data_IF_663289855468
#
_entry.id   IF_663289855468
#
_cell.length_a   1.000
_cell.length_b   1.000
_cell.length_c   1.000
_cell.angle_alpha   90.00
_cell.angle_beta   90.00
_cell.angle_gamma   90.00
#
_symmetry.space_group_name_H-M   'P 1'
#
loop_
_entity.id
_entity.type
_entity.pdbx_description
1 polymer ?
#
# COMPACT_ATOMS: atom_id res chain seq x y z
N UNK A 1 -64.23 25.96 50.49
CA UNK A 1 -63.07 26.76 50.12
C UNK A 1 -61.96 25.71 50.37
N UNK A 2 -60.91 25.35 49.17
CA UNK A 2 -60.59 24.37 48.56
C UNK A 2 -59.43 24.63 48.97
N UNK A 3 -58.93 23.02 48.78
CA UNK A 3 -57.39 22.26 49.21
C UNK A 3 -56.44 22.65 47.71
N UNK A 4 -55.38 22.74 48.23
CA UNK A 4 -54.11 23.14 46.82
C UNK A 4 -53.68 22.09 46.88
N UNK A 5 -53.88 21.19 46.11
CA UNK A 5 -53.02 20.11 45.51
C UNK A 5 -51.57 21.01 45.12
N UNK A 6 -50.31 20.12 45.72
CA UNK A 6 -48.68 20.52 45.44
C UNK A 6 -48.49 19.59 44.33
N UNK A 7 -48.47 19.73 42.98
CA UNK A 7 -47.72 18.92 41.71
C UNK A 7 -46.47 19.16 42.09
N UNK A 8 -46.00 17.86 42.68
CA UNK A 8 -44.58 17.89 42.15
C UNK A 8 -43.61 17.38 40.47
N UNK A 9 -43.64 18.38 40.11
CA UNK A 9 -43.00 18.22 38.49
C UNK A 9 -42.00 17.50 38.36
N UNK A 10 -41.65 16.20 38.44
CA UNK A 10 -40.85 15.58 38.52
C UNK A 10 -39.53 15.87 37.05
N UNK A 11 -38.64 16.50 36.78
CA UNK A 11 -37.99 16.59 35.63
C UNK A 11 -36.90 15.58 35.25
N UNK A 12 -37.48 15.11 34.88
CA UNK A 12 -36.91 14.06 34.31
C UNK A 12 -35.37 14.01 33.12
N UNK A 13 -34.42 14.30 33.45
CA UNK A 13 -33.15 14.59 32.46
C UNK A 13 -33.01 13.76 31.87
N UNK A 14 -33.16 13.51 30.31
CA UNK A 14 -32.57 12.81 29.06
C UNK A 14 -31.58 12.86 29.01
N UNK A 15 -30.26 12.09 29.44
CA UNK A 15 -28.96 12.16 29.04
C UNK A 15 -29.01 11.31 27.83
N UNK A 16 -28.96 12.18 26.53
CA UNK A 16 -28.65 11.85 25.48
C UNK A 16 -27.00 11.40 25.23
N UNK A 17 -26.91 10.24 25.29
CA UNK A 17 -25.44 9.53 25.11
C UNK A 17 -25.66 9.64 23.31
N UNK A 18 -25.20 10.53 22.87
CA UNK A 18 -24.43 10.83 21.63
C UNK A 18 -23.45 9.94 21.43
N UNK A 19 -23.46 8.59 21.11
CA UNK A 19 -22.69 7.79 20.61
C UNK A 19 -22.09 8.21 19.03
N UNK A 20 -21.22 9.00 19.09
CA UNK A 20 -20.33 9.48 17.76
C UNK A 20 -20.01 8.02 16.98
N UNK A 21 -20.70 7.61 16.37
CA UNK A 21 -20.17 6.88 15.36
C UNK A 21 -19.22 7.49 14.86
N UNK A 22 -18.08 6.99 14.50
CA UNK A 22 -17.22 8.11 13.87
C UNK A 22 -17.37 7.66 12.21
N UNK A 23 -17.87 8.93 11.68
CA UNK A 23 -18.17 8.25 10.37
C UNK A 23 -17.04 7.90 9.65
N UNK A 24 -17.24 6.95 8.76
CA UNK A 24 -16.39 6.17 7.90
C UNK A 24 -16.36 7.57 6.63
N UNK A 25 -14.89 7.88 6.60
CA UNK A 25 -14.49 9.35 5.68
C UNK A 25 -13.95 8.74 4.89
N UNK A 26 -14.74 8.56 3.28
CA UNK A 26 -14.22 7.82 1.69
C UNK A 26 -13.40 8.93 1.15
N UNK A 27 -12.04 9.06 0.83
CA UNK A 27 -11.57 9.96 -0.31
C UNK A 27 -12.62 9.99 -1.45
N UNK A 28 -12.07 10.76 -1.94
CA UNK A 28 -12.28 11.16 -3.37
C UNK A 28 -12.09 9.83 -4.46
N UNK A 29 -12.35 9.17 -5.31
CA UNK A 29 -12.20 8.10 -6.23
C UNK A 29 -11.77 6.49 -5.17
N UNK A 30 -12.31 6.61 -4.26
CA UNK A 30 -11.82 5.09 -3.07
C UNK A 30 -13.52 5.06 -2.91
N UNK A 31 -12.98 3.41 -2.38
CA UNK A 31 -14.41 2.55 -1.67
C UNK A 31 -13.53 1.70 -0.68
N UNK A 32 -14.69 1.54 0.42
CA UNK A 32 -14.33 0.25 1.43
C UNK A 32 -14.62 -0.65 1.46
N UNK A 33 -14.30 -1.94 1.03
CA UNK A 33 -14.87 -3.16 1.09
C UNK A 33 -14.17 -4.45 2.23
N UNK A 34 -14.71 -5.17 3.13
CA UNK A 34 -13.70 -6.31 3.68
C UNK A 34 -12.91 -5.54 4.27
N UNK A 35 -12.83 -4.09 4.86
CA UNK A 35 -11.33 -3.67 5.86
C UNK A 35 -10.30 -3.05 4.46
N UNK A 36 -10.40 -3.20 3.31
CA UNK A 36 -9.37 -3.04 2.69
C UNK A 36 -10.26 -1.83 1.36
N UNK A 37 -9.13 -0.88 1.32
CA UNK A 37 -9.31 0.80 0.51
C UNK A 37 -8.55 0.02 -0.69
N UNK A 38 -9.83 0.30 -2.05
CA UNK A 38 -9.85 0.24 -3.39
C UNK A 38 -10.02 1.81 -3.96
N UNK A 39 -9.26 2.61 -4.30
CA UNK A 39 -9.05 3.19 -5.25
C UNK A 39 -8.94 3.30 -6.85
N UNK A 40 -9.68 4.04 -7.25
CA UNK A 40 -8.70 4.37 -8.79
C UNK A 40 -7.93 5.36 -8.85
N UNK A 41 -6.75 5.10 -9.45
CA UNK A 41 -6.04 6.06 -9.39
C UNK A 41 -6.02 7.57 -9.99
N UNK A 42 -7.10 7.30 -11.19
CA UNK A 42 -7.43 8.54 -12.19
C UNK A 42 -8.08 9.59 -11.81
N UNK A 43 -8.98 9.20 -10.30
CA UNK A 43 -9.56 9.98 -9.78
C UNK A 43 -9.20 10.40 -8.07
N UNK A 44 -9.07 9.57 -7.99
CA UNK A 44 -8.46 9.57 -6.43
C UNK A 44 -6.96 10.26 -5.82
N UNK A 45 -6.49 11.12 -6.88
CA UNK A 45 -5.42 12.07 -6.51
C UNK A 45 -5.41 12.97 -6.22
N UNK A 46 -5.22 14.17 -5.55
CA UNK A 46 -3.96 13.22 -4.76
C UNK A 46 -5.17 12.79 -3.58
N UNK A 47 -4.22 11.68 -2.91
CA UNK A 47 -4.49 10.81 -1.71
C UNK A 47 -4.20 11.51 -0.05
N UNK A 48 -4.35 11.66 1.00
CA UNK A 48 -4.39 11.90 2.23
C UNK A 48 -4.76 11.01 3.08
N UNK A 49 -3.23 10.73 3.70
CA UNK A 49 -3.28 9.24 4.48
C UNK A 49 -4.04 9.21 5.99
N UNK A 50 -4.41 10.87 6.12
CA UNK A 50 -5.13 10.80 7.29
C UNK A 50 -6.98 11.14 7.03
N UNK A 51 -7.59 11.18 5.61
CA UNK A 51 -8.25 11.16 4.74
C UNK A 51 -9.05 9.43 5.31
N UNK A 52 -8.49 8.64 5.10
CA UNK A 52 -9.18 7.47 5.55
C UNK A 52 -9.24 7.11 7.13
N UNK A 53 -11.02 6.79 6.87
CA UNK A 53 -11.34 6.46 8.47
C UNK A 53 -12.02 5.13 7.55
N UNK A 54 -11.53 3.84 8.70
CA UNK A 54 -10.55 3.50 9.31
C UNK A 54 -9.26 3.73 8.66
N UNK A 55 -8.20 3.92 9.06
CA UNK A 55 -7.08 3.96 8.45
C UNK A 55 -6.65 3.08 7.13
N UNK A 56 -5.74 2.92 6.42
CA UNK A 56 -5.68 2.42 5.25
C UNK A 56 -4.18 1.10 5.57
N UNK A 57 -4.75 0.47 6.19
CA UNK A 57 -3.91 -0.25 6.54
C UNK A 57 -3.61 -1.74 5.43
N UNK A 58 -5.15 -1.62 4.96
CA UNK A 58 -4.76 -2.17 3.33
C UNK A 58 -5.42 -1.06 2.22
N UNK A 59 -4.29 -1.15 1.24
CA UNK A 59 -4.96 -0.08 0.03
C UNK A 59 -4.04 -0.89 -1.03
N UNK A 60 -5.32 -0.82 -2.25
CA UNK A 60 -5.39 -1.08 -3.79
C UNK A 60 -5.51 -0.26 -4.37
N UNK A 61 -4.14 0.48 -5.31
CA UNK A 61 -4.72 1.34 -6.10
C UNK A 61 -4.84 0.71 -7.57
N UNK A 62 -5.60 1.06 -8.15
CA UNK A 62 -6.20 0.49 -9.35
C UNK A 62 -6.13 1.38 -10.52
N UNK A 63 -6.05 0.90 -11.52
CA UNK A 63 -5.96 1.72 -12.97
C UNK A 63 -4.60 2.66 -12.98
N UNK A 64 -3.41 2.11 -12.32
CA UNK A 64 -2.17 3.38 -12.80
C UNK A 64 -1.39 3.20 -13.80
N UNK A 65 -1.65 4.38 -14.36
CA UNK A 65 -0.87 4.43 -15.35
C UNK A 65 0.18 5.95 -15.51
N UNK A 66 1.46 6.02 -15.83
CA UNK A 66 2.34 7.28 -15.41
C UNK A 66 2.95 7.18 -14.36
N UNK A 67 3.19 8.40 -13.78
CA UNK A 67 4.28 8.58 -12.77
C UNK A 67 3.03 8.47 -11.49
N UNK A 68 3.83 7.62 -10.58
CA UNK A 68 3.63 7.57 -9.40
C UNK A 68 4.89 8.30 -8.37
N UNK A 69 3.68 9.29 -8.01
CA UNK A 69 5.13 10.38 -7.10
C UNK A 69 4.63 10.40 -5.45
N UNK A 70 6.00 10.77 -5.02
CA UNK A 70 5.43 11.07 -3.46
C UNK A 70 4.58 12.79 -2.77
N UNK A 71 4.45 13.38 -4.07
CA UNK A 71 3.49 14.58 -3.97
C UNK A 71 1.94 14.54 -4.20
N UNK A 72 1.33 12.50 -4.87
CA UNK A 72 0.29 12.89 -4.76
C UNK A 72 -0.18 11.95 -3.21
N UNK A 73 0.69 11.48 -2.84
CA UNK A 73 0.26 11.28 -1.21
C UNK A 73 1.36 12.53 0.04
N UNK A 74 -0.17 12.35 0.31
CA UNK A 74 0.12 13.35 1.53
C UNK A 74 -0.17 12.96 2.94
N UNK A 75 0.55 13.51 4.26
CA UNK A 75 0.21 12.94 5.00
C UNK A 75 -0.02 11.61 5.50
N UNK A 76 0.67 10.73 4.95
CA UNK A 76 1.17 8.97 5.25
C UNK A 76 2.02 8.65 6.09
N UNK A 77 2.78 9.37 6.80
CA UNK A 77 3.49 9.92 7.80
C UNK A 77 2.86 9.91 9.15
N UNK A 78 1.38 10.35 8.99
CA UNK A 78 1.05 10.99 9.88
C UNK A 78 -0.82 9.61 10.53
N UNK A 79 -0.60 8.72 9.44
CA UNK A 79 -1.31 7.42 9.53
C UNK A 79 -1.44 6.78 11.17
N UNK A 80 -2.26 6.96 11.53
CA UNK A 80 -2.59 6.23 13.08
C UNK A 80 -2.37 5.01 12.83
N UNK A 81 -1.59 3.79 12.86
CA UNK A 81 -1.25 2.48 13.00
C UNK A 81 -1.26 1.93 13.87
N UNK A 82 -2.51 2.20 15.33
CA UNK A 82 -2.79 1.72 16.22
C UNK A 82 -4.10 0.97 16.02
N UNK A 83 -4.68 1.59 14.93
CA UNK A 83 -6.16 1.09 14.93
C UNK A 83 -5.63 -0.10 13.90
N UNK A 84 -4.58 -0.45 13.63
CA UNK A 84 -4.52 -1.68 12.70
C UNK A 84 -5.12 -3.50 13.13
N UNK A 85 -5.65 -3.33 12.07
CA UNK A 85 -6.45 -4.71 13.06
C UNK A 85 -4.90 -6.09 13.11
N UNK A 86 -4.64 -7.19 13.83
CA UNK A 86 -3.74 -7.95 13.76
C UNK A 86 -4.11 -8.92 13.06
N UNK A 87 -5.28 -9.23 12.83
CA UNK A 87 -5.45 -9.93 11.44
C UNK A 87 -5.08 -9.37 10.41
N UNK A 88 -4.28 -8.64 9.93
CA UNK A 88 -3.71 -8.65 8.53
C UNK A 88 -2.88 -7.67 8.43
N UNK A 89 -1.87 -7.79 7.45
CA UNK A 89 -0.79 -7.38 7.17
C UNK A 89 -1.05 -5.83 6.65
N UNK A 90 -0.20 -4.82 7.14
CA UNK A 90 -0.57 -3.55 6.01
C UNK A 90 0.23 -3.72 4.73
N UNK A 91 -0.45 -3.26 3.96
CA UNK A 91 -0.52 -4.13 2.64
C UNK A 91 -0.68 -2.73 1.74
N UNK A 92 -0.07 -2.81 0.35
CA UNK A 92 -0.27 -1.46 -0.55
C UNK A 92 -0.31 -2.38 -1.62
N UNK A 93 -1.23 -2.69 -2.37
CA UNK A 93 -1.02 -2.89 -4.01
C UNK A 93 -1.71 -1.96 -4.56
N UNK A 94 -0.23 -2.09 -5.70
CA UNK A 94 -0.36 -1.13 -6.92
C UNK A 94 -1.02 -1.87 -8.22
N UNK A 95 -2.09 -2.16 -9.00
CA UNK A 95 -2.81 -2.46 -9.98
C UNK A 95 -2.48 -1.63 -11.60
N UNK A 96 -1.49 -1.65 -12.32
CA UNK A 96 -1.70 -1.15 -13.09
C UNK A 96 -2.33 -1.49 -14.53
N UNK A 97 -3.39 -0.66 -15.59
CA UNK A 97 -3.76 -0.68 -16.59
C UNK A 97 -3.61 0.41 -17.59
N UNK A 98 -4.19 -0.28 -18.60
CA UNK A 98 -4.44 0.86 -20.06
C UNK A 98 -5.73 0.85 -20.17
N UNK A 99 -5.65 2.03 -21.04
CA UNK A 99 -6.99 2.11 -21.68
C UNK A 99 -7.02 1.21 -22.72
N UNK A 100 -7.14 0.18 -22.78
CA UNK A 100 -7.27 -0.54 -23.90
C UNK A 100 -6.73 -2.12 -23.63
N UNK A 101 -6.55 -2.67 -22.84
CA UNK A 101 -6.27 -4.16 -22.09
C UNK A 101 -4.92 -4.48 -22.34
N UNK A 102 -4.04 -3.53 -22.42
CA UNK A 102 -2.30 -3.72 -22.02
C UNK A 102 -2.00 -3.28 -20.56
N UNK A 103 -1.21 -3.79 -20.27
CA UNK A 103 -0.43 -3.18 -18.89
C UNK A 103 -0.20 -1.88 -18.99
N UNK A 104 -0.27 -1.14 -17.56
CA UNK A 104 -0.04 0.18 -17.24
C UNK A 104 1.09 0.60 -17.19
N UNK A 105 2.25 1.38 -18.03
CA UNK A 105 3.30 2.13 -17.74
C UNK A 105 3.61 2.49 -16.33
N UNK A 106 4.29 1.80 -15.72
CA UNK A 106 4.50 2.97 -14.39
C UNK A 106 5.86 3.02 -14.04
N UNK A 107 5.68 4.73 -14.17
CA UNK A 107 7.51 5.13 -13.52
C UNK A 107 7.47 5.76 -11.62
N UNK A 108 8.33 5.00 -11.43
CA UNK A 108 8.76 5.71 -9.98
C UNK A 108 9.81 6.69 -10.00
N UNK A 109 9.38 7.64 -8.68
CA UNK A 109 10.52 8.96 -8.60
C UNK A 109 10.91 8.34 -6.96
N UNK A 110 11.88 8.78 -6.47
CA UNK A 110 12.63 8.80 -5.46
C UNK A 110 11.29 9.03 -4.21
N UNK A 111 11.05 9.81 -4.21
CA UNK A 111 9.75 10.13 -3.32
C UNK A 111 8.39 9.57 -3.56
N UNK A 112 8.14 8.16 -4.36
CA UNK A 112 7.03 7.50 -4.45
C UNK A 112 6.58 7.02 -3.31
N UNK A 113 7.39 6.41 -2.41
CA UNK A 113 6.69 5.74 -0.87
C UNK A 113 6.92 6.70 0.06
N UNK A 114 7.07 7.78 -0.21
CA UNK A 114 7.86 9.08 0.97
C UNK A 114 6.42 9.13 2.36
N UNK A 115 6.66 8.71 3.24
CA UNK A 115 5.70 8.32 4.53
C UNK A 115 4.64 7.18 4.84
N UNK A 116 5.34 6.18 3.78
CA UNK A 116 4.64 4.80 3.60
C UNK A 116 5.33 3.78 4.39
N UNK A 117 6.18 4.09 5.09
CA UNK A 117 7.32 3.05 5.83
C UNK A 117 6.55 1.95 6.78
N UNK A 118 4.67 2.27 7.32
CA UNK A 118 4.00 1.11 7.34
C UNK A 118 3.50 0.23 7.26
N UNK A 119 3.91 0.29 5.76
CA UNK A 119 3.11 -1.07 4.72
C UNK A 119 4.65 -1.77 5.28
N UNK A 120 4.05 -3.22 5.29
CA UNK A 120 5.19 -4.16 5.35
C UNK A 120 5.10 -5.06 4.10
N UNK A 121 3.85 -5.49 3.38
CA UNK A 121 3.23 -5.88 1.91
C UNK A 121 3.38 -4.95 1.15
N UNK A 122 4.13 -5.04 -0.13
CA UNK A 122 3.97 -4.43 -1.06
C UNK A 122 3.59 -5.38 -2.34
N UNK A 123 2.59 -5.36 -3.47
CA UNK A 123 2.52 -5.68 -4.51
C UNK A 123 2.53 -5.18 -5.61
N UNK A 124 2.97 -5.41 -6.71
CA UNK A 124 3.28 -4.51 -8.25
C UNK A 124 2.31 -5.48 -8.92
N UNK A 125 1.17 -5.07 -9.59
CA UNK A 125 0.65 -6.05 -10.52
C UNK A 125 0.55 -5.18 -11.86
N UNK A 126 0.66 -6.45 -12.93
CA UNK A 126 0.31 -5.83 -14.54
C UNK A 126 1.07 -4.52 -14.61
N UNK A 127 1.93 -4.02 -14.09
CA UNK A 127 2.79 -2.86 -14.45
C UNK A 127 3.73 -3.09 -15.63
N UNK A 128 4.10 -2.18 -16.34
CA UNK A 128 4.95 -2.18 -17.39
C UNK A 128 6.15 -1.01 -16.75
N UNK A 129 7.35 -1.59 -16.06
CA UNK A 129 8.23 -0.34 -15.48
C UNK A 129 9.37 -0.40 -16.46
N UNK A 130 9.24 0.53 -17.43
CA UNK A 130 10.91 0.33 -18.13
C UNK A 130 11.94 0.80 -17.52
N UNK A 131 11.98 1.78 -16.01
CA UNK A 131 13.26 1.42 -15.50
C UNK A 131 12.89 1.38 -13.95
N UNK A 132 13.37 0.73 -13.17
CA UNK A 132 13.52 0.62 -12.18
C UNK A 132 14.70 1.37 -11.14
N UNK A 133 14.60 2.75 -10.91
CA UNK A 133 15.67 3.55 -10.53
C UNK A 133 16.13 3.07 -9.49
N UNK A 134 17.39 3.73 -8.98
CA UNK A 134 18.28 3.65 -8.13
C UNK A 134 17.62 4.03 -6.33
N UNK A 135 17.29 3.02 -5.72
CA UNK A 135 16.86 3.52 -3.97
C UNK A 135 15.12 3.56 -4.67
N UNK A 136 14.56 2.93 -5.87
CA UNK A 136 12.87 2.77 -5.51
C UNK A 136 12.25 2.90 -4.79
N UNK A 137 12.99 1.58 -3.97
CA UNK A 137 11.85 1.67 -2.28
C UNK A 137 12.61 1.84 -0.72
N UNK A 138 13.52 2.55 -1.25
CA UNK A 138 14.03 3.57 -0.11
C UNK A 138 13.81 4.24 1.16
N UNK A 139 12.25 4.46 0.79
CA UNK A 139 11.54 5.10 2.01
C UNK A 139 10.46 3.92 2.15
N UNK A 140 10.37 2.69 1.81
CA UNK A 140 9.72 1.32 2.45
C UNK A 140 10.16 1.08 4.04
N UNK A 141 11.38 1.26 3.76
CA UNK A 141 12.31 0.98 4.82
C UNK A 141 12.53 -0.82 5.18
N UNK A 142 11.65 -1.63 5.87
CA UNK A 142 11.87 -2.51 6.19
C UNK A 142 10.30 -3.31 5.81
N UNK A 143 10.08 -4.08 4.70
CA UNK A 143 9.19 -5.02 4.41
C UNK A 143 9.20 -6.79 4.71
N UNK A 144 8.24 -6.89 4.73
CA UNK A 144 8.19 -8.48 4.96
C UNK A 144 8.05 -9.30 3.51
N UNK A 145 7.14 -8.71 2.81
CA UNK A 145 7.06 -9.47 1.24
C UNK A 145 6.94 -7.68 -0.01
N UNK A 146 7.97 -7.91 -0.84
CA UNK A 146 7.69 -7.03 -2.15
C UNK A 146 7.47 -8.39 -3.13
N UNK A 147 6.51 -8.05 -4.20
CA UNK A 147 6.20 -9.25 -5.04
C UNK A 147 5.59 -7.75 -6.80
N UNK A 148 6.59 -8.43 -7.74
CA UNK A 148 5.71 -8.40 -8.62
C UNK A 148 5.15 -9.41 -9.53
N UNK A 149 3.80 -9.02 -10.09
CA UNK A 149 3.11 -10.19 -10.90
C UNK A 149 2.65 -9.28 -12.29
N UNK A 150 3.01 -10.04 -13.67
CA UNK A 150 3.08 -9.83 -14.93
C UNK A 150 3.53 -8.47 -15.03
N UNK A 151 3.07 -8.47 -16.44
CA UNK A 151 3.73 -6.81 -16.95
C UNK A 151 5.36 -7.80 -17.09
N UNK A 152 6.16 -5.97 -17.69
CA UNK A 152 7.49 -6.42 -17.40
C UNK A 152 8.30 -5.73 -16.52
N UNK A 153 9.54 -6.37 -16.31
CA UNK A 153 10.65 -4.96 -16.34
C UNK A 153 11.51 -5.27 -17.10
N UNK A 154 11.83 -3.98 -17.29
CA UNK A 154 13.31 -3.82 -18.61
C UNK A 154 14.47 -3.56 -17.95
N UNK A 155 14.46 -1.53 -17.78
CA UNK A 155 15.93 -1.72 -16.93
C UNK A 155 16.09 -1.53 -15.16
N UNK A 156 16.64 -2.69 -14.72
CA UNK A 156 16.81 -2.42 -13.36
C UNK A 156 17.76 -2.37 -13.06
N UNK A 157 17.72 -0.93 -12.61
CA UNK A 157 19.33 -0.84 -11.88
C UNK A 157 19.31 -1.55 -10.82
N UNK A 158 21.14 -1.76 -10.39
CA UNK A 158 21.89 -2.49 -9.56
C UNK A 158 21.70 -1.61 -8.40
N UNK A 159 21.25 -0.63 -8.20
CA UNK A 159 20.77 0.05 -6.58
C UNK A 159 19.23 0.19 -6.31
N UNK A 160 18.43 -0.40 -7.52
CA UNK A 160 17.11 0.09 -7.13
C UNK A 160 16.40 -0.60 -5.80
N UNK A 161 17.00 -1.81 -5.23
CA UNK A 161 17.07 -2.15 -4.03
C UNK A 161 17.27 -1.62 -2.90
N UNK A 162 18.51 -0.57 -3.04
CA UNK A 162 19.41 0.84 -2.19
C UNK A 162 18.35 0.68 -1.14
N UNK A 163 18.64 0.18 0.28
CA UNK A 163 17.96 1.39 1.27
C UNK A 163 16.90 0.19 2.01
N UNK A 164 16.44 -0.78 0.81
CA UNK A 164 15.20 -1.59 1.33
C UNK A 164 15.56 -3.34 1.99
N UNK A 165 15.11 -3.31 2.89
CA UNK A 165 15.35 -4.38 3.90
C UNK A 165 14.14 -5.50 3.59
N UNK A 166 14.51 -6.41 3.21
CA UNK A 166 12.99 -7.51 2.90
C UNK A 166 13.45 -8.40 4.00
N UNK A 167 12.69 -8.85 5.14
CA UNK A 167 12.93 -9.90 6.41
C UNK A 167 11.66 -10.24 6.65
N UNK A 168 11.51 -11.27 7.28
CA UNK A 168 10.32 -12.05 8.26
C UNK A 168 10.02 -11.37 9.22
N UNK A 169 8.65 -10.42 8.82
CA UNK A 169 8.23 -9.72 9.80
C UNK A 169 7.85 -10.41 11.23
N UNK A 170 8.19 -10.77 12.11
CA UNK A 170 7.31 -11.95 13.02
C UNK A 170 6.57 -11.43 13.78
N UNK A 171 6.21 -9.88 13.85
CA UNK A 171 4.59 -9.51 13.51
C UNK A 171 3.38 -9.53 12.97
N UNK A 172 3.75 -9.80 11.56
CA UNK A 172 2.77 -10.22 10.59
C UNK A 172 1.85 -11.65 10.72
N UNK A 173 0.78 -11.45 10.03
CA UNK A 173 0.20 -12.91 10.04
C UNK A 173 1.40 -13.94 9.00
N UNK A 174 1.84 -13.82 7.96
CA UNK A 174 2.41 -14.27 7.33
C UNK A 174 3.85 -13.94 6.98
N UNK A 175 4.84 -14.42 8.10
CA UNK A 175 6.30 -13.91 8.28
C UNK A 175 7.00 -14.54 7.13
N UNK A 176 7.15 -13.69 6.02
CA UNK A 176 7.67 -14.61 4.63
C UNK A 176 9.51 -14.17 4.51
N UNK A 177 9.92 -13.03 4.52
CA UNK A 177 11.02 -11.86 4.46
C UNK A 177 11.12 -12.35 2.79
N UNK A 178 10.33 -12.27 1.61
CA UNK A 178 10.15 -13.01 0.42
C UNK A 178 10.26 -11.26 -0.70
N UNK A 179 11.15 -11.86 -1.70
CA UNK A 179 11.16 -11.12 -3.05
C UNK A 179 10.66 -12.04 -4.14
N UNK A 180 9.46 -11.76 -5.08
CA UNK A 180 8.91 -12.49 -5.28
C UNK A 180 8.80 -11.95 -7.17
N UNK A 181 8.87 -12.49 -8.12
CA UNK A 181 8.78 -12.35 -9.31
C UNK A 181 7.77 -13.21 -9.87
N UNK A 182 6.55 -13.15 -10.60
CA UNK A 182 5.41 -14.26 -10.93
C UNK A 182 5.20 -13.52 -12.34
N UNK A 183 5.11 -14.22 -13.67
CA UNK A 183 5.01 -14.26 -14.51
C UNK A 183 5.43 -12.66 -15.09
N UNK A 184 6.99 -12.29 -14.93
CA UNK A 184 6.84 -11.21 -14.94
C UNK A 184 8.21 -10.91 -16.15
N UNK A 185 7.88 -10.61 -17.28
CA UNK A 185 8.57 -10.58 -18.44
C UNK A 185 9.99 -9.01 -17.85
N UNK A 186 11.10 -10.05 -17.69
CA UNK A 186 12.48 -9.35 -17.54
C UNK A 186 12.79 -9.13 -18.60
N UNK A 187 13.03 -7.46 -19.02
CA UNK A 187 13.77 -7.45 -20.44
C UNK A 187 15.26 -6.90 -20.12
N UNK A 188 16.19 -7.00 -20.78
CA UNK A 188 16.47 -8.16 -21.59
C UNK A 188 16.36 -9.51 -21.02
N UNK A 189 16.18 -10.02 -20.29
CA UNK A 189 15.76 -11.28 -19.49
C UNK A 189 16.90 -11.28 -18.06
N UNK A 190 17.20 -10.45 -17.59
CA UNK A 190 17.96 -10.84 -16.30
C UNK A 190 17.95 -10.12 -14.73
N UNK A 191 17.95 -10.51 -13.72
CA UNK A 191 18.36 -9.80 -12.68
C UNK A 191 19.90 -9.43 -12.46
N UNK A 192 20.18 -7.96 -13.18
CA UNK A 192 21.76 -7.54 -13.01
C UNK A 192 22.61 -7.96 -11.49
N UNK A 193 23.70 -8.29 -11.87
CA UNK A 193 24.83 -8.71 -10.58
C UNK A 193 23.85 -7.23 -9.54
N UNK A 194 24.02 -8.06 -8.33
CA UNK A 194 24.29 -7.20 -6.67
C UNK A 194 23.12 -6.57 -6.80
N UNK A 195 21.76 -6.60 -7.47
CA UNK A 195 20.47 -6.11 -7.02
C UNK A 195 20.09 -6.11 -5.97
N UNK A 196 20.56 -7.86 -5.73
CA UNK A 196 19.85 -8.29 -4.34
C UNK A 196 20.71 -8.51 -2.96
N UNK A 197 22.20 -7.59 -3.59
CA UNK A 197 23.26 -7.52 -2.47
C UNK A 197 22.97 -7.02 -1.00
N UNK A 198 22.00 -5.71 -1.39
CA UNK A 198 21.54 -5.10 0.12
C UNK A 198 19.96 -6.01 0.80
N UNK A 199 19.52 -6.94 0.14
CA UNK A 199 18.61 -7.50 0.92
C UNK A 199 19.26 -9.12 2.11
N UNK A 200 20.34 -8.36 2.21
CA UNK A 200 21.39 -9.13 3.62
C UNK A 200 20.29 -10.34 4.50
N UNK A 201 19.07 -9.89 4.50
CA UNK A 201 17.97 -10.56 5.35
C UNK A 201 16.77 -11.31 4.62
N UNK A 202 16.86 -11.06 3.49
CA UNK A 202 16.38 -12.05 2.23
C UNK A 202 15.85 -13.43 2.60
N UNK A 203 15.30 -14.06 3.27
CA UNK A 203 14.43 -15.67 3.12
C UNK A 203 14.36 -16.02 2.20
N UNK A 204 13.38 -15.24 1.23
CA UNK A 204 12.74 -16.11 0.31
C UNK A 204 13.21 -15.49 -1.28
N UNK A 205 13.75 -16.08 -2.11
CA UNK A 205 13.55 -15.46 -3.08
C UNK A 205 12.76 -16.37 -4.54
N UNK A 206 11.96 -15.88 -5.10
CA UNK A 206 10.85 -16.46 -5.79
C UNK A 206 10.82 -16.02 -7.39
N UNK A 207 10.94 -16.53 -7.49
CA UNK A 207 10.94 -16.70 -9.46
C UNK A 207 9.91 -17.65 -10.49
N UNK A 208 8.61 -17.44 -10.98
CA UNK A 208 8.45 -18.08 -11.26
C UNK A 208 7.66 -17.79 -12.68
N UNK A 209 7.17 -18.39 -13.25
CA UNK A 209 7.21 -18.33 -15.03
C UNK A 209 7.51 -17.02 -15.67
N UNK A 210 8.66 -16.31 -15.07
CA UNK A 210 9.60 -15.18 -15.72
C UNK A 210 10.27 -15.23 -16.49
N UNK A 211 10.60 -14.82 -17.59
CA UNK A 211 11.81 -14.80 -18.78
C UNK A 211 12.75 -14.32 -18.14
N UNK A 212 13.49 -15.48 -17.71
CA UNK A 212 14.77 -14.89 -17.13
C UNK A 212 16.13 -16.20 -17.80
N UNK A 213 16.93 -15.32 -18.59
CA UNK A 213 17.91 -16.14 -19.37
C UNK A 213 18.99 -15.60 -18.34
N UNK A 214 19.19 -14.72 -17.65
CA UNK A 214 20.34 -14.21 -17.04
C UNK A 214 20.44 -14.40 -15.55
N UNK A 215 20.91 -14.85 -14.65
CA UNK A 215 20.79 -14.38 -13.19
C UNK A 215 22.88 -14.11 -13.00
N UNK A 216 22.85 -13.52 -12.33
CA UNK A 216 24.74 -13.08 -12.41
C UNK A 216 24.73 -12.48 -11.32
#
# INVERSE_FOLDING_TARGET
MPRVDQGVVSLSLLLVLAVSVSGVTIPAGCSLSNGEWECDFRNALPLSGVEFSPPPQRLTLTYIFGQFDGSQFTNFSDVNTTYFDSNYDATLTLICGATGGGGGLLTFHNSSFEGMDFYKNVHIQNCEIEHLIAGTFINLGQLNYLGFQGGYLNIINRRSMHGLDIRPDRTAVNPLGELRLDDVDLIPGGIPTGVTDPLENLAILTIKHSRVTTIM
#
